data_IF_831591217984
#
_entry.id   IF_831591217984
#
_cell.length_a   1.000
_cell.length_b   1.000
_cell.length_c   1.000
_cell.angle_alpha   90.00
_cell.angle_beta   90.00
_cell.angle_gamma   90.00
#
_symmetry.space_group_name_H-M   'P 1'
#
loop_
_entity.id
_entity.type
_entity.pdbx_description
1 polymer ?
#
# COMPACT_ATOMS: atom_id res chain seq x y z
N UNK A 1 3.40 -8.64 -8.51
CA UNK A 1 3.69 -7.20 -8.24
C UNK A 1 4.06 -6.50 -9.37
N UNK A 2 4.38 -7.10 -10.53
CA UNK A 2 5.07 -6.27 -12.08
C UNK A 2 3.72 -5.58 -12.17
N UNK A 3 3.28 -4.41 -12.83
CA UNK A 3 2.14 -4.43 -13.72
C UNK A 3 1.09 -4.05 -11.65
N UNK A 4 1.30 -3.73 -10.91
CA UNK A 4 0.46 -3.25 -9.67
C UNK A 4 0.17 -1.62 -10.00
N UNK A 5 -0.93 -1.20 -9.98
CA UNK A 5 -1.64 0.06 -9.98
C UNK A 5 -1.56 0.47 -9.05
N UNK A 6 -2.06 -0.38 -7.94
CA UNK A 6 -2.30 -0.13 -6.62
C UNK A 6 -2.29 -1.58 -5.59
N UNK A 7 -1.34 -0.91 -4.22
CA UNK A 7 -1.49 -1.76 -3.20
C UNK A 7 -1.98 -1.09 -2.37
N UNK A 8 -3.10 -2.16 -1.24
CA UNK A 8 -3.22 -2.14 0.11
C UNK A 8 -2.90 -2.65 0.84
N UNK A 9 -2.28 -2.46 2.21
CA UNK A 9 -2.06 -3.03 3.39
C UNK A 9 -3.01 -2.56 4.31
N UNK A 10 -3.30 -3.51 4.99
CA UNK A 10 -4.58 -3.00 6.23
C UNK A 10 -3.60 -3.73 7.23
N UNK A 11 -3.90 -2.86 8.51
CA UNK A 11 -3.18 -2.47 9.55
C UNK A 11 -4.59 -2.73 11.07
N UNK A 12 -4.31 -3.02 11.89
CA UNK A 12 -5.15 -2.76 13.04
C UNK A 12 -5.25 -0.96 13.35
N UNK A 13 -6.48 -0.35 13.07
CA UNK A 13 -7.20 0.96 13.99
C UNK A 13 -6.39 1.10 15.36
N UNK A 14 -5.10 3.01 15.26
CA UNK A 14 -4.60 3.20 15.94
C UNK A 14 -3.49 2.59 16.40
N UNK A 15 -3.42 1.92 15.88
CA UNK A 15 -1.52 1.92 15.84
C UNK A 15 -0.85 2.70 14.96
N UNK A 16 0.35 3.24 15.79
CA UNK A 16 1.52 3.88 15.19
C UNK A 16 2.48 2.94 14.54
N UNK A 17 2.49 2.94 12.88
CA UNK A 17 3.49 1.69 12.79
C UNK A 17 4.71 2.06 12.70
N UNK A 18 5.27 1.34 13.21
CA UNK A 18 6.94 1.52 13.46
C UNK A 18 7.51 2.08 11.99
N UNK A 19 8.51 2.98 11.59
CA UNK A 19 9.33 3.01 10.12
C UNK A 19 7.88 3.42 9.25
N UNK A 20 6.14 4.00 9.42
CA UNK A 20 5.78 4.12 8.46
C UNK A 20 6.13 5.64 8.05
N UNK A 21 6.87 6.44 8.89
CA UNK A 21 7.68 7.85 7.97
C UNK A 21 8.68 7.37 7.02
N UNK A 22 9.57 6.71 7.29
CA UNK A 22 10.50 6.00 6.41
C UNK A 22 9.68 5.39 5.38
N UNK A 23 8.39 5.01 5.44
CA UNK A 23 8.13 3.91 3.60
C UNK A 23 7.33 5.51 3.43
N UNK A 24 6.58 6.34 3.62
CA UNK A 24 6.00 7.22 3.59
C UNK A 24 6.71 7.97 2.53
N UNK A 25 7.86 8.73 3.27
CA UNK A 25 8.91 10.02 3.01
C UNK A 25 9.61 8.89 1.38
N UNK A 26 9.20 7.90 1.55
CA UNK A 26 10.14 6.54 0.04
C UNK A 26 9.09 6.92 -0.67
N UNK A 27 8.23 6.28 -0.80
CA UNK A 27 7.05 6.30 -1.40
C UNK A 27 6.98 7.58 -2.23
N UNK A 28 6.69 8.60 -1.11
CA UNK A 28 6.53 10.41 -2.25
C UNK A 28 7.51 10.71 -2.57
N UNK A 29 8.67 10.53 -2.37
CA UNK A 29 10.47 10.46 -2.99
C UNK A 29 10.05 9.74 -4.68
N UNK A 30 9.38 8.78 -4.97
CA UNK A 30 9.09 8.21 -5.93
C UNK A 30 7.90 8.52 -6.59
N UNK A 31 7.22 9.68 -6.48
CA UNK A 31 6.20 10.26 -6.90
C UNK A 31 4.88 9.51 -6.94
N UNK A 32 4.92 8.37 -5.87
CA UNK A 32 3.92 7.56 -5.64
C UNK A 32 3.16 8.24 -4.12
N UNK A 33 2.06 8.11 -4.08
CA UNK A 33 1.05 8.55 -2.79
C UNK A 33 0.62 7.28 -2.12
N UNK A 34 0.15 7.90 -0.64
CA UNK A 34 -0.49 7.27 0.54
C UNK A 34 -1.76 7.44 0.96
N UNK A 35 -2.92 6.86 0.34
CA UNK A 35 -4.05 7.27 0.99
C UNK A 35 -4.78 6.39 2.08
N UNK A 36 -5.19 6.69 2.86
CA UNK A 36 -5.99 6.18 4.11
C UNK A 36 -6.79 6.29 3.82
N UNK A 37 -8.08 5.12 3.51
CA UNK A 37 -9.08 4.96 2.98
C UNK A 37 -9.35 4.00 4.02
N UNK A 38 -11.05 4.03 3.84
CA UNK A 38 -11.75 2.53 4.88
C UNK A 38 -12.53 1.69 3.55
N UNK A 39 -11.87 1.95 2.33
CA UNK A 39 -12.37 0.93 1.08
C UNK A 39 -11.77 -0.69 1.72
N UNK A 40 -11.79 -1.28 2.79
CA UNK A 40 -11.49 -2.81 2.96
C UNK A 40 -12.58 -3.93 2.47
N UNK A 41 -12.35 -5.16 2.15
CA UNK A 41 -13.21 -5.68 1.77
C UNK A 41 -14.16 -5.92 3.03
N UNK A 42 -15.10 -6.39 3.21
CA UNK A 42 -15.94 -6.41 3.85
C UNK A 42 -15.21 -7.33 5.70
N UNK A 43 -14.83 -8.68 4.96
CA UNK A 43 -14.31 -9.24 5.94
C UNK A 43 -12.98 -8.39 6.99
N UNK A 44 -12.43 -7.40 6.29
CA UNK A 44 -11.50 -6.61 6.77
C UNK A 44 -11.87 -4.93 6.89
N UNK A 45 -13.22 -4.75 7.51
CA UNK A 45 -14.08 -3.91 7.61
C UNK A 45 -13.56 -2.83 9.22
N UNK A 46 -12.99 -3.70 10.05
CA UNK A 46 -12.65 -3.56 11.35
C UNK A 46 -10.73 -2.70 11.14
N UNK A 47 -10.11 -2.67 10.19
CA UNK A 47 -9.11 -2.30 9.60
C UNK A 47 -8.58 -1.12 9.14
N UNK A 48 -7.68 -0.31 9.12
CA UNK A 48 -7.58 0.51 8.54
C UNK A 48 -6.67 0.04 6.85
N UNK A 49 -7.33 0.64 6.35
CA UNK A 49 -6.60 0.50 4.53
C UNK A 49 -5.32 2.03 4.24
N UNK A 50 -4.20 0.98 4.40
CA UNK A 50 -3.36 2.20 3.56
C UNK A 50 -3.02 1.84 2.17
N UNK A 51 -3.97 2.42 0.77
CA UNK A 51 -3.34 2.59 -0.12
C UNK A 51 -2.21 3.16 -0.45
N UNK A 52 -1.30 2.43 -1.42
CA UNK A 52 -0.04 3.04 -2.14
C UNK A 52 -0.99 2.83 -3.47
N UNK A 53 -0.50 4.12 -4.52
CA UNK A 53 -0.87 4.67 -5.82
C UNK A 53 0.18 5.28 -6.31
N UNK A 54 0.00 5.52 -7.47
CA UNK A 54 0.91 6.40 -8.32
C UNK A 54 0.38 7.36 -9.22
N UNK A 55 0.62 8.42 -10.22
CA UNK A 55 -0.09 9.53 -10.28
C UNK A 55 -0.88 8.34 -11.76
N UNK A 56 -1.98 9.06 -12.21
CA UNK A 56 -2.94 8.69 -13.20
C UNK A 56 -3.10 7.25 -13.36
N UNK A 57 -3.12 6.55 -11.78
CA UNK A 57 -3.15 5.19 -12.03
C UNK A 57 -2.23 4.15 -12.88
N UNK A 58 -1.12 4.91 -13.33
CA UNK A 58 0.06 4.29 -13.75
C UNK A 58 0.63 3.00 -12.66
N UNK A 59 1.04 2.38 -13.19
CA UNK A 59 1.97 0.89 -12.67
C UNK A 59 2.90 1.92 -11.39
N UNK A 60 2.53 1.00 -10.10
CA UNK A 60 3.68 1.36 -9.08
C UNK A 60 5.17 0.97 -9.36
N UNK A 61 5.91 1.68 -9.18
CA UNK A 61 7.70 1.64 -9.58
C UNK A 61 8.05 0.34 -8.61
N UNK A 62 8.76 -0.68 -9.30
CA UNK A 62 9.15 -2.20 -8.38
C UNK A 62 9.69 -2.03 -7.40
N UNK A 63 10.61 -0.65 -6.90
CA UNK A 63 11.26 -0.70 -5.93
C UNK A 63 10.12 -0.35 -5.02
N UNK A 64 9.25 0.34 -4.82
CA UNK A 64 8.04 0.81 -4.18
C UNK A 64 7.26 -0.01 -3.89
N UNK A 65 6.99 -1.22 -4.52
CA UNK A 65 6.06 -2.48 -4.26
C UNK A 65 6.56 -3.38 -3.19
N UNK A 66 8.30 -3.47 -3.41
CA UNK A 66 8.91 -4.55 -3.13
C UNK A 66 9.24 -3.32 -1.59
N UNK A 67 9.63 -2.44 -1.48
CA UNK A 67 9.72 -2.33 -0.23
C UNK A 67 8.51 -1.93 0.71
N UNK A 68 6.99 -1.57 0.49
CA UNK A 68 6.22 -1.38 1.16
C UNK A 68 5.49 -3.32 1.04
N UNK A 69 5.51 -4.14 0.36
CA UNK A 69 5.68 -5.22 0.63
C UNK A 69 6.13 -6.17 1.67
N UNK A 70 7.77 -6.01 2.10
CA UNK A 70 8.78 -6.35 2.86
C UNK A 70 7.94 -5.31 4.32
N UNK A 71 7.85 -4.39 4.02
CA UNK A 71 7.46 -3.20 5.19
C UNK A 71 5.82 -4.27 5.82
N UNK A 72 5.13 -4.36 5.22
CA UNK A 72 3.64 -5.10 5.91
C UNK A 72 4.35 -6.31 6.35
N UNK A 73 4.84 -7.32 5.32
CA UNK A 73 5.38 -8.53 5.42
C UNK A 73 6.27 -8.55 6.98
N UNK A 74 7.27 -8.00 7.34
CA UNK A 74 7.73 -8.12 8.40
C UNK A 74 7.04 -7.42 9.77
N UNK A 75 5.76 -6.86 9.45
CA UNK A 75 5.05 -6.43 10.77
C UNK A 75 3.59 -7.07 10.53
N UNK A 76 3.33 -8.64 9.91
CA UNK A 76 2.53 -9.40 9.72
C UNK A 76 1.42 -8.47 9.82
N UNK A 77 0.87 -7.47 8.44
CA UNK A 77 0.00 -7.08 8.35
C UNK A 77 -0.48 -7.25 6.53
N UNK A 78 -1.79 -7.85 6.53
CA UNK A 78 -2.30 -8.15 5.39
C UNK A 78 -2.12 -7.44 4.42
N UNK A 79 -2.04 -7.29 3.28
CA UNK A 79 -1.85 -6.63 1.71
C UNK A 79 -2.35 -7.44 1.14
N UNK A 80 -2.94 -6.48 -0.40
CA UNK A 80 -3.35 -6.91 -1.93
C UNK A 80 -2.72 -6.18 -2.83
N UNK A 81 -2.55 -6.36 -3.87
CA UNK A 81 -1.74 -5.90 -4.86
C UNK A 81 -3.21 -5.82 -5.99
N UNK A 82 -3.48 -4.62 -6.82
CA UNK A 82 -4.43 -4.44 -7.22
C UNK A 82 -3.20 -4.49 -9.25
N UNK A 83 -3.53 -5.43 -9.99
CA UNK A 83 -3.43 -5.33 -11.62
C UNK A 83 -4.72 -5.11 -12.21
N UNK A 84 -5.02 -4.04 -13.17
CA UNK A 84 -6.25 -3.92 -13.39
C UNK A 84 -5.96 -5.24 -15.47
N UNK A 85 -6.81 -5.92 -15.31
CA UNK A 85 -7.07 -6.88 -16.38
C UNK A 85 -7.04 -6.34 -17.62
N UNK A 86 -7.02 -5.50 -17.86
CA UNK A 86 -7.16 -4.75 -19.37
C UNK A 86 -5.77 -3.67 -19.57
N UNK A 87 -4.86 -4.43 -20.60
CA UNK A 87 -4.05 -3.76 -21.17
C UNK A 87 -3.76 -3.56 -22.32
#
# INVERSE_FOLDING_TARGET
>A
MYGSTELSIYRTPNTKPKGYESLKAFVEAKGCEIVFTNEAPPELSRHETLRITHQKAEPIPIEVVTRAHRWAHNRNYLHSFFRPMYQ
#
